data_IF_096100148347
#
_entry.id   IF_096100148347
#
_cell.length_a   1.000
_cell.length_b   1.000
_cell.length_c   1.000
_cell.angle_alpha   90.00
_cell.angle_beta   90.00
_cell.angle_gamma   90.00
#
_symmetry.space_group_name_H-M   'P 1'
#
loop_
_entity.id
_entity.type
_entity.pdbx_description
1 polymer ?
#
# COMPACT_ATOMS: atom_id res chain seq x y z
N UNK A 1 14.06 1.84 -13.93
CA UNK A 1 12.57 0.80 -13.83
C UNK A 1 11.55 0.63 -12.62
N UNK A 2 10.78 1.78 -12.43
CA UNK A 2 9.79 1.77 -11.56
C UNK A 2 8.60 0.92 -11.27
N UNK A 3 9.27 -0.03 -10.47
CA UNK A 3 8.07 -1.35 -10.02
C UNK A 3 7.65 -0.97 -8.88
N UNK A 4 6.33 -1.42 -9.32
CA UNK A 4 4.84 -1.33 -8.19
C UNK A 4 3.40 -1.86 -9.03
N UNK A 5 2.91 -2.34 -8.25
CA UNK A 5 1.11 -2.81 -8.79
C UNK A 5 0.48 -1.50 -8.60
N UNK A 6 0.07 -1.45 -9.19
CA UNK A 6 -1.43 -0.93 -9.19
C UNK A 6 -2.57 -1.38 -9.44
N UNK A 7 -3.68 -1.47 -8.63
CA UNK A 7 -5.27 -2.00 -8.23
C UNK A 7 -6.35 -0.81 -9.15
N UNK A 8 -6.65 -1.43 -9.93
CA UNK A 8 -7.44 -0.96 -11.10
C UNK A 8 -9.04 -1.81 -10.44
N UNK A 9 -9.49 -1.01 -10.02
CA UNK A 9 -11.33 -1.10 -9.88
C UNK A 9 -12.14 -0.73 -10.76
N UNK A 10 -12.85 -1.39 -11.85
CA UNK A 10 -13.34 -0.90 -12.38
C UNK A 10 -14.36 -0.28 -12.44
N UNK A 11 -14.73 0.97 -12.64
CA UNK A 11 -15.95 1.90 -12.49
C UNK A 11 -17.06 1.85 -13.46
N UNK A 12 -18.35 1.46 -12.35
CA UNK A 12 -19.79 1.33 -13.25
C UNK A 12 -19.91 0.62 -13.94
N UNK A 13 -20.52 -0.78 -13.96
CA UNK A 13 -21.48 -1.80 -14.43
C UNK A 13 -21.43 -2.74 -14.15
N UNK A 14 -22.56 -4.05 -13.28
CA UNK A 14 -22.25 -5.19 -13.19
C UNK A 14 -21.54 -6.02 -12.37
N UNK A 15 -22.53 -5.70 -10.89
CA UNK A 15 -22.62 -7.03 -10.39
C UNK A 15 -21.25 -8.45 -9.55
N UNK A 16 -19.99 -7.86 -10.25
CA UNK A 16 -19.00 -8.98 -10.22
C UNK A 16 -17.38 -7.41 -10.15
N UNK A 17 -17.42 -7.09 -9.02
CA UNK A 17 -15.93 -6.10 -9.04
C UNK A 17 -14.99 -7.11 -8.74
N UNK A 18 -14.18 -7.60 -9.58
CA UNK A 18 -12.92 -8.48 -9.71
C UNK A 18 -11.38 -7.00 -9.46
N UNK A 19 -10.94 -7.43 -8.62
CA UNK A 19 -9.84 -6.72 -8.56
C UNK A 19 -8.37 -7.10 -10.19
N UNK A 20 -8.41 -6.02 -10.81
CA UNK A 20 -7.45 -6.15 -11.72
C UNK A 20 -5.74 -5.52 -11.25
N UNK A 21 -4.86 -6.29 -11.09
CA UNK A 21 -3.39 -5.99 -10.82
C UNK A 21 -2.76 -5.57 -12.06
N UNK A 22 -2.04 -4.29 -11.97
CA UNK A 22 -1.05 -4.09 -13.30
C UNK A 22 0.11 -3.47 -12.65
N UNK A 23 1.15 -4.01 -13.35
CA UNK A 23 2.43 -3.01 -12.97
C UNK A 23 2.53 -2.04 -13.27
N UNK A 24 2.89 -1.13 -12.75
CA UNK A 24 3.51 0.54 -13.20
C UNK A 24 4.05 0.92 -14.33
N UNK A 25 4.70 -0.29 -14.78
CA UNK A 25 5.74 -0.16 -15.95
C UNK A 25 4.80 -0.75 -17.24
N UNK A 26 3.65 -1.53 -17.31
CA UNK A 26 2.95 -2.06 -18.27
C UNK A 26 1.89 -0.47 -18.29
N UNK A 27 1.72 0.01 -17.64
CA UNK A 27 0.44 1.33 -17.77
C UNK A 27 1.36 2.18 -18.82
N UNK A 28 1.02 2.42 -19.68
CA UNK A 28 1.15 3.47 -20.82
C UNK A 28 0.71 4.89 -20.20
N UNK A 29 0.91 5.93 -19.85
CA UNK A 29 1.23 7.12 -19.35
C UNK A 29 -0.25 7.51 -19.73
N UNK A 30 -1.63 7.33 -21.29
CA UNK A 30 -2.54 7.94 -21.82
C UNK A 30 -3.60 6.75 -22.17
N UNK A 31 -3.45 6.01 -21.30
CA UNK A 31 -4.67 4.84 -20.86
C UNK A 31 -5.41 5.21 -19.56
N UNK A 32 -6.56 5.31 -19.72
CA UNK A 32 -7.90 5.60 -18.69
C UNK A 32 -7.76 4.79 -17.97
N UNK A 33 -7.15 4.48 -17.10
CA UNK A 33 -6.80 3.46 -16.05
C UNK A 33 -7.37 3.68 -14.93
N UNK A 34 -8.85 3.12 -14.27
CA UNK A 34 -9.97 3.83 -13.17
C UNK A 34 -9.15 4.05 -12.09
N UNK A 35 -9.41 5.64 -11.79
CA UNK A 35 -8.96 6.32 -10.66
C UNK A 35 -7.85 5.85 -9.45
N UNK A 36 -6.88 5.41 -10.33
CA UNK A 36 -5.42 4.92 -9.80
C UNK A 36 -4.69 6.95 -8.96
N UNK A 37 -4.99 6.68 -7.59
CA UNK A 37 -4.79 7.72 -6.72
C UNK A 37 -3.33 7.38 -5.98
N UNK A 38 -2.31 8.07 -6.66
CA UNK A 38 -1.04 7.73 -6.03
C UNK A 38 -1.32 9.24 -4.83
N UNK A 39 -0.08 8.62 -4.11
CA UNK A 39 -0.40 9.39 -2.86
C UNK A 39 0.92 10.07 -2.60
N UNK A 40 0.99 11.58 -2.07
CA UNK A 40 2.10 12.02 -1.83
C UNK A 40 3.03 12.20 -1.29
N UNK A 41 4.48 12.26 -1.50
CA UNK A 41 5.20 11.68 -1.15
C UNK A 41 4.83 12.95 0.78
N UNK A 42 5.61 11.87 2.10
CA UNK A 42 5.51 13.16 3.12
C UNK A 42 6.33 14.17 3.54
N UNK A 43 5.68 15.09 4.13
CA UNK A 43 6.03 16.44 4.10
C UNK A 43 7.65 16.20 4.70
N UNK A 44 8.60 17.12 4.41
CA UNK A 44 10.01 17.22 5.04
C UNK A 44 10.08 17.50 6.61
N UNK A 45 8.90 18.14 6.96
CA UNK A 45 8.77 18.52 8.20
C UNK A 45 7.95 17.46 9.21
N UNK A 46 6.86 16.77 8.86
CA UNK A 46 6.26 15.55 9.30
C UNK A 46 7.65 14.26 9.00
N UNK A 47 8.62 14.25 8.09
CA UNK A 47 9.35 13.03 8.49
C UNK A 47 10.72 13.29 9.22
N UNK A 48 10.79 14.71 9.15
CA UNK A 48 12.25 15.23 11.00
C UNK A 48 11.60 15.24 11.83
N UNK A 49 9.86 15.29 12.06
CA UNK A 49 9.05 15.38 13.51
C UNK A 49 8.95 13.65 13.49
N UNK A 50 9.04 12.59 13.01
CA UNK A 50 8.94 11.26 12.95
C UNK A 50 9.99 10.91 12.87
N UNK A 51 11.27 10.86 12.46
CA UNK A 51 12.67 10.49 12.80
C UNK A 51 13.31 11.20 14.32
N UNK A 52 12.77 12.45 14.47
CA UNK A 52 13.46 12.81 16.02
C UNK A 52 12.57 12.12 16.71
N UNK A 53 11.49 11.66 16.87
CA UNK A 53 10.27 11.21 18.17
C UNK A 53 10.05 9.83 18.37
N UNK A 54 10.32 8.97 17.00
CA UNK A 54 10.06 7.82 17.16
C UNK A 54 11.66 6.58 16.70
N UNK A 55 12.30 7.25 15.94
CA UNK A 55 13.67 6.50 15.58
C UNK A 55 14.70 7.35 15.79
N UNK A 56 14.51 7.87 17.12
CA UNK A 56 16.35 8.29 18.23
C UNK A 56 16.89 9.29 16.47
N UNK A 57 16.39 9.82 15.78
CA UNK A 57 17.34 10.79 14.91
C UNK A 57 18.09 9.79 13.63
N UNK A 58 17.52 8.80 14.01
CA UNK A 58 17.97 7.62 12.35
C UNK A 58 16.42 7.27 11.10
N UNK A 59 17.46 8.42 10.64
CA UNK A 59 16.46 8.46 9.01
C UNK A 59 16.42 7.00 8.59
N UNK A 60 17.40 6.50 8.49
CA UNK A 60 17.14 4.48 7.62
C UNK A 60 15.93 4.02 8.00
N UNK A 61 15.19 4.33 9.39
CA UNK A 61 14.03 3.68 9.57
C UNK A 61 12.85 4.60 9.14
N UNK A 62 12.80 5.11 8.21
CA UNK A 62 12.07 5.84 8.16
C UNK A 62 11.28 5.12 6.81
N UNK A 63 10.60 4.35 6.76
CA UNK A 63 9.67 3.26 5.99
C UNK A 63 8.71 4.10 4.83
N UNK A 64 8.20 5.51 5.47
CA UNK A 64 7.14 5.80 5.20
C UNK A 64 6.96 7.27 4.14
N UNK A 65 8.30 7.29 3.96
CA UNK A 65 8.33 8.63 3.02
C UNK A 65 7.36 8.42 2.11
N UNK A 66 7.87 7.37 0.42
CA UNK A 66 6.84 6.99 -0.05
C UNK A 66 5.99 6.35 0.38
N UNK A 67 4.32 6.55 0.04
CA UNK A 67 3.53 5.48 0.70
C UNK A 67 2.48 5.26 -0.41
N UNK A 68 1.59 4.35 -0.46
CA UNK A 68 0.56 4.13 -1.46
C UNK A 68 -0.60 3.41 -0.28
N UNK A 69 -1.97 3.93 -0.73
CA UNK A 69 -2.66 2.81 -0.14
C UNK A 69 -3.58 1.89 -1.25
N UNK A 70 -4.00 1.14 -1.20
CA UNK A 70 -4.81 0.14 -2.26
C UNK A 70 -6.01 -0.52 -0.84
N UNK A 71 -7.07 -0.25 -1.59
CA UNK A 71 -8.38 -0.27 -1.01
C UNK A 71 -9.07 -1.64 -1.42
N UNK A 72 -9.53 -2.66 -0.80
CA UNK A 72 -10.37 -3.96 -1.47
C UNK A 72 -11.59 -3.77 -0.76
N UNK A 73 -12.67 -4.25 -1.86
CA UNK A 73 -13.66 -4.94 -1.36
C UNK A 73 -13.87 -5.81 -0.69
N UNK A 74 -13.61 -7.16 -0.77
CA UNK A 74 -13.09 -8.30 -0.80
C UNK A 74 -11.58 -8.42 0.51
N UNK A 75 -11.55 -9.64 1.13
CA UNK A 75 -10.19 -9.64 1.73
C UNK A 75 -9.59 -10.67 0.99
N UNK A 76 -10.41 -11.60 0.04
CA UNK A 76 -9.45 -12.68 -1.10
C UNK A 76 -8.77 -12.19 -1.83
N UNK A 77 -8.94 -10.55 -2.43
CA UNK A 77 -8.22 -9.88 -3.11
C UNK A 77 -7.31 -8.90 -2.86
N UNK A 78 -7.27 -8.41 -1.35
CA UNK A 78 -6.09 -8.00 -0.44
C UNK A 78 -4.82 -9.11 -0.01
N UNK A 79 -5.61 -10.76 -0.36
CA UNK A 79 -4.05 -11.56 -0.25
C UNK A 79 -3.68 -11.76 -1.40
N UNK A 80 -4.83 -12.23 -2.05
CA UNK A 80 -4.01 -12.08 -3.98
C UNK A 80 -3.12 -11.13 -3.90
N UNK A 81 -3.57 -10.30 -3.71
CA UNK A 81 -2.06 -8.70 -3.87
C UNK A 81 -0.96 -8.40 -2.98
N UNK A 82 -1.16 -9.40 -2.13
CA UNK A 82 -0.18 -9.87 -1.27
C UNK A 82 0.89 -10.77 -1.54
N UNK A 83 0.04 -12.11 -2.07
CA UNK A 83 0.96 -12.66 -2.91
C UNK A 83 1.47 -12.48 -4.01
N UNK A 84 1.15 -11.36 -4.75
CA UNK A 84 1.66 -10.92 -5.96
C UNK A 84 2.86 -10.16 -5.71
N UNK A 85 2.88 -9.04 -4.38
CA UNK A 85 3.89 -8.58 -4.06
C UNK A 85 4.99 -9.08 -3.66
N UNK A 86 4.97 -10.65 -2.80
CA UNK A 86 6.20 -11.34 -2.17
C UNK A 86 6.56 -11.90 -3.59
N UNK A 87 4.99 -12.76 -4.59
CA UNK A 87 6.37 -13.22 -5.66
C UNK A 87 7.30 -11.98 -6.93
N UNK A 88 7.08 -10.98 -6.80
CA UNK A 88 7.53 -10.15 -7.29
C UNK A 88 8.83 -9.97 -7.09
N UNK A 89 10.26 -10.16 -7.78
CA UNK A 89 11.30 -10.06 -7.48
C UNK A 89 12.26 -8.86 -7.39
N UNK A 90 11.67 -7.40 -8.00
CA UNK A 90 12.03 -6.32 -7.72
C UNK A 90 11.63 -5.93 -6.94
N UNK A 91 10.61 -6.61 -5.67
CA UNK A 91 10.17 -5.95 -4.44
C UNK A 91 10.92 -6.92 -3.28
N UNK A 92 10.81 -6.32 -2.48
CA UNK A 92 11.17 -7.04 -0.96
C UNK A 92 10.63 -6.40 -0.03
N UNK A 93 9.56 -7.58 1.15
CA UNK A 93 8.70 -7.03 2.32
C UNK A 93 9.77 -7.38 3.53
N UNK A 94 10.32 -5.98 3.76
CA UNK A 94 10.86 -5.89 4.70
C UNK A 94 9.79 -6.06 6.44
N UNK A 95 8.86 -5.38 6.14
CA UNK A 95 7.81 -5.23 7.08
C UNK A 95 6.29 -5.30 7.21
N UNK A 96 5.47 -6.73 7.64
CA UNK A 96 4.33 -6.74 7.84
C UNK A 96 3.50 -6.07 8.81
N UNK A 97 2.09 -5.12 9.25
CA UNK A 97 1.84 -5.26 10.38
C UNK A 97 0.53 -5.85 9.82
N UNK A 98 0.37 -6.80 10.26
CA UNK A 98 -1.96 -7.41 10.15
C UNK A 98 -2.16 -6.88 11.42
N UNK A 99 -3.20 -6.37 11.01
CA UNK A 99 -4.11 -6.01 12.34
C UNK A 99 -5.52 -6.50 12.14
N UNK A 100 -5.61 -7.49 11.25
CA UNK A 100 -6.72 -8.44 11.00
C UNK A 100 -6.66 -9.53 12.02
N UNK A 101 -5.41 -10.14 12.34
CA UNK A 101 -5.00 -10.98 12.98
C UNK A 101 -5.69 -11.08 14.12
N UNK A 102 -6.13 -12.41 14.33
CA UNK A 102 -7.51 -12.63 15.70
C UNK A 102 -6.41 -12.50 17.37
N UNK A 103 -5.45 -12.60 16.99
CA UNK A 103 -3.99 -12.38 18.13
C UNK A 103 -3.53 -10.99 18.02
N UNK A 104 -3.93 -10.34 18.11
CA UNK A 104 -3.04 -8.94 17.55
C UNK A 104 -4.00 -8.14 18.60
N UNK A 105 -2.99 -7.84 19.46
CA UNK A 105 -3.38 -6.81 20.66
C UNK A 105 -3.95 -5.35 20.01
N UNK A 106 -5.27 -4.86 20.16
CA UNK A 106 -5.44 -3.73 19.70
C UNK A 106 -5.22 -2.31 20.51
N UNK A 107 -4.87 -2.65 21.59
CA UNK A 107 -4.14 -1.30 22.79
C UNK A 107 -3.05 -0.62 21.84
N UNK A 108 -2.00 -1.22 21.38
CA UNK A 108 -0.88 -1.09 20.44
C UNK A 108 -1.51 -0.03 19.30
N UNK A 109 -2.77 0.35 18.97
CA UNK A 109 -3.38 1.05 18.34
C UNK A 109 -4.79 1.72 18.23
N UNK A 110 -4.84 1.70 19.49
CA UNK A 110 -6.00 2.59 20.19
C UNK A 110 -7.46 1.74 19.75
N UNK A 111 -7.52 0.71 19.52
CA UNK A 111 -8.55 0.01 18.83
C UNK A 111 -8.31 0.27 17.06
N UNK A 112 -8.20 0.76 16.51
CA UNK A 112 -7.81 1.35 15.07
C UNK A 112 -7.69 0.03 14.23
N UNK A 113 -8.58 -0.06 13.22
CA UNK A 113 -8.32 -1.19 12.16
C UNK A 113 -8.22 -0.62 11.40
N UNK A 114 -7.69 -0.56 9.79
CA UNK A 114 -7.12 0.02 8.69
C UNK A 114 -8.09 -0.71 7.60
#
# INVERSE_FOLDING_TARGET
>A
SYGGFLVLQNAHGNNSREAHFVKCSEIARDQETGTVFFSTMKPTERALEKVSRAYGGDASQLLDCCRQRIVFEKLEDMILCLQLLDSDNEISIVRIKNRLDSNYNPLHSAGFRY
#
